data_IF_084868864330
#
_entry.id   IF_084868864330
#
_cell.length_a   1.000
_cell.length_b   1.000
_cell.length_c   1.000
_cell.angle_alpha   90.00
_cell.angle_beta   90.00
_cell.angle_gamma   90.00
#
_symmetry.space_group_name_H-M   'P 1'
#
loop_
_entity.id
_entity.type
_entity.pdbx_description
1 polymer ?
#
# COMPACT_ATOMS: atom_id res chain seq x y z
N UNK A 1 5.91 1.00 -10.42
CA UNK A 1 4.73 1.80 -10.56
C UNK A 1 3.53 0.88 -11.02
N UNK A 2 2.24 1.05 -9.76
CA UNK A 2 0.81 0.23 -10.28
C UNK A 2 -0.27 1.00 -10.26
N UNK A 3 -0.70 1.02 -10.96
CA UNK A 3 -2.26 1.71 -11.99
C UNK A 3 -3.35 0.94 -11.69
N UNK A 4 -3.87 1.36 -10.86
CA UNK A 4 -5.41 1.03 -10.07
C UNK A 4 -6.33 1.91 -10.90
N UNK A 5 -7.47 1.32 -12.08
CA UNK A 5 -8.36 1.61 -11.82
C UNK A 5 -9.52 1.66 -10.94
N UNK A 6 -10.21 2.84 -10.66
CA UNK A 6 -10.75 2.94 -9.29
C UNK A 6 -12.26 3.54 -10.37
N UNK A 7 -13.47 2.56 -9.62
CA UNK A 7 -14.90 3.20 -9.89
C UNK A 7 -15.12 3.37 -8.24
N UNK A 8 -16.33 4.71 -8.71
CA UNK A 8 -16.41 5.25 -7.43
C UNK A 8 -17.71 6.29 -7.98
N UNK A 9 -18.62 6.52 -7.32
CA UNK A 9 -19.48 8.06 -7.10
C UNK A 9 -18.70 9.26 -6.48
N UNK A 10 -18.61 10.39 -7.13
CA UNK A 10 -18.22 11.44 -6.82
C UNK A 10 -19.09 12.06 -5.63
N UNK A 11 -18.94 13.45 -5.33
CA UNK A 11 -20.23 13.70 -4.19
C UNK A 11 -21.48 14.64 -4.59
N UNK A 12 -20.82 15.10 -6.00
CA UNK A 12 -22.18 15.06 -6.99
C UNK A 12 -22.61 14.15 -7.21
N UNK A 13 -22.84 12.94 -6.53
CA UNK A 13 -23.50 11.98 -7.59
C UNK A 13 -23.26 11.17 -8.86
N UNK A 14 -22.27 11.95 -9.51
CA UNK A 14 -21.72 11.35 -10.74
C UNK A 14 -20.70 9.88 -10.56
N UNK A 15 -21.15 9.05 -11.41
CA UNK A 15 -20.38 7.53 -11.31
C UNK A 15 -18.59 8.39 -12.34
N UNK A 16 -17.77 7.90 -12.03
CA UNK A 16 -16.13 8.06 -12.55
C UNK A 16 -15.55 6.45 -12.44
N UNK A 17 -14.98 6.63 -13.28
CA UNK A 17 -13.81 5.22 -13.49
C UNK A 17 -12.56 6.38 -13.70
N UNK A 18 -11.98 5.98 -13.35
CA UNK A 18 -10.42 7.16 -13.27
C UNK A 18 -9.34 6.25 -12.65
N UNK A 19 -8.03 5.99 -13.07
CA UNK A 19 -6.57 5.66 -13.13
C UNK A 19 -5.83 6.54 -12.12
N UNK A 20 -5.52 5.73 -10.35
CA UNK A 20 -5.08 6.08 -9.55
C UNK A 20 -3.56 5.36 -9.76
N UNK A 21 -2.42 6.21 -9.38
CA UNK A 21 -0.57 5.80 -9.64
C UNK A 21 -0.46 5.44 -8.32
N UNK A 22 0.26 4.54 -7.99
CA UNK A 22 0.88 3.79 -6.89
C UNK A 22 2.23 3.50 -7.03
N UNK A 23 3.48 4.02 -6.23
CA UNK A 23 4.80 3.96 -6.41
C UNK A 23 5.59 3.85 -5.39
N UNK A 24 6.20 2.72 -4.87
CA UNK A 24 7.59 3.35 -3.91
C UNK A 24 9.04 3.14 -4.83
N UNK A 25 9.55 3.66 -4.28
CA UNK A 25 10.85 4.02 -5.22
C UNK A 25 12.03 3.05 -3.62
N UNK A 26 12.93 2.51 -4.20
CA UNK A 26 13.75 2.21 -3.35
C UNK A 26 14.14 2.91 -1.99
N UNK A 27 14.29 4.11 -2.59
CA UNK A 27 14.51 5.15 -0.79
C UNK A 27 13.44 5.21 0.02
N UNK A 28 12.30 5.35 -0.80
CA UNK A 28 10.81 5.42 0.24
C UNK A 28 10.81 4.05 0.55
N UNK A 29 10.73 3.22 0.37
CA UNK A 29 11.23 1.44 0.78
C UNK A 29 12.24 1.73 1.81
N UNK A 30 13.28 1.81 1.66
CA UNK A 30 14.38 2.09 3.05
C UNK A 30 14.09 2.56 4.30
N UNK A 31 13.51 3.86 3.77
CA UNK A 31 12.95 4.69 4.89
C UNK A 31 11.65 4.18 5.72
N UNK A 32 10.99 3.69 4.62
CA UNK A 32 9.36 2.68 5.34
C UNK A 32 10.06 1.42 6.34
N UNK A 33 10.94 0.96 6.33
CA UNK A 33 11.85 -0.52 6.74
C UNK A 33 12.54 0.17 8.00
N UNK A 34 12.99 1.47 7.84
CA UNK A 34 13.76 1.96 9.16
C UNK A 34 12.66 2.68 9.63
N UNK A 35 11.84 3.12 9.39
CA UNK A 35 10.51 3.71 10.44
C UNK A 35 9.73 2.56 11.26
N UNK A 36 9.83 1.62 10.25
CA UNK A 36 8.47 0.41 11.31
C UNK A 36 9.77 -0.23 12.32
N UNK A 37 9.14 -0.28 13.51
CA UNK A 37 9.90 -0.64 14.72
C UNK A 37 10.29 -2.44 14.59
N UNK A 38 11.51 -2.45 14.84
CA UNK A 38 11.84 -3.87 14.65
C UNK A 38 12.07 -4.12 12.77
N UNK A 39 11.29 -3.06 11.79
CA UNK A 39 12.25 -3.23 10.90
C UNK A 39 10.86 -4.27 9.86
N UNK A 40 11.34 -5.04 8.78
CA UNK A 40 10.20 -5.86 7.54
C UNK A 40 10.08 -6.76 9.16
N UNK A 41 11.18 -7.24 9.54
CA UNK A 41 10.59 -8.99 10.34
C UNK A 41 9.57 -8.67 11.37
N UNK A 42 9.38 -7.69 11.81
CA UNK A 42 8.34 -7.53 12.81
C UNK A 42 6.99 -7.02 12.29
N UNK A 43 7.20 -6.37 11.08
CA UNK A 43 6.07 -5.91 10.27
C UNK A 43 5.47 -6.73 9.80
N UNK A 44 6.13 -7.88 8.97
CA UNK A 44 6.22 -9.28 8.75
C UNK A 44 5.05 -10.49 9.64
N UNK A 45 5.40 -10.05 10.87
CA UNK A 45 4.90 -11.37 11.80
C UNK A 45 3.75 -10.32 12.50
N UNK A 46 3.59 -9.08 12.08
CA UNK A 46 2.24 -8.46 12.74
C UNK A 46 1.29 -8.38 11.48
N UNK A 47 1.51 -8.39 10.69
CA UNK A 47 0.46 -8.93 9.24
C UNK A 47 -0.07 -9.98 9.72
N UNK A 48 0.52 -11.18 9.65
CA UNK A 48 0.61 -12.33 9.71
C UNK A 48 -0.62 -13.04 10.91
N UNK A 49 -0.08 -12.20 12.03
CA UNK A 49 -0.68 -12.44 13.29
C UNK A 49 -1.72 -11.52 13.38
N UNK A 50 -2.32 -10.55 12.44
CA UNK A 50 -3.38 -9.67 12.60
C UNK A 50 -4.45 -10.65 12.35
N UNK A 51 -5.21 -10.41 13.16
CA UNK A 51 -6.90 -11.62 13.54
C UNK A 51 -7.51 -9.59 13.19
N UNK A 52 -7.15 -8.61 14.00
CA UNK A 52 -7.86 -7.38 13.70
C UNK A 52 -8.10 -6.86 12.45
N UNK A 53 -9.33 -7.11 12.07
CA UNK A 53 -9.77 -5.99 10.88
C UNK A 53 -9.13 -4.58 11.16
N UNK A 54 -9.13 -3.73 12.04
CA UNK A 54 -8.56 -2.66 12.23
C UNK A 54 -6.95 -2.65 12.07
N UNK A 55 -6.41 -3.71 12.49
CA UNK A 55 -4.60 -3.57 12.16
C UNK A 55 -4.53 -3.50 10.77
N UNK A 56 -5.34 -4.51 10.06
CA UNK A 56 -5.27 -4.31 8.43
C UNK A 56 -5.61 -3.37 8.02
N UNK A 57 -6.64 -2.92 8.06
CA UNK A 57 -7.04 -1.75 7.90
C UNK A 57 -6.12 -0.33 7.93
N UNK A 58 -5.16 -0.31 8.96
CA UNK A 58 -4.34 0.57 8.92
C UNK A 58 -3.26 0.47 8.33
N UNK A 59 -2.91 -0.53 8.14
CA UNK A 59 -1.14 -1.16 7.65
C UNK A 59 -1.57 -1.02 5.93
N UNK A 60 -2.59 -0.85 5.52
CA UNK A 60 -3.39 -0.64 3.94
C UNK A 60 -3.36 0.83 3.98
N UNK A 61 -3.44 1.28 4.72
CA UNK A 61 -3.98 2.83 5.03
C UNK A 61 -2.83 2.93 4.90
N UNK A 62 -1.90 3.05 5.18
CA UNK A 62 -0.33 3.51 5.49
C UNK A 62 0.27 3.54 4.29
N UNK A 63 0.13 1.92 3.46
CA UNK A 63 0.77 1.81 2.37
C UNK A 63 -0.16 2.37 1.53
N UNK A 64 -1.11 2.88 0.98
CA UNK A 64 -1.90 3.66 -0.05
C UNK A 64 -1.33 5.19 -0.02
N UNK A 65 -1.44 5.13 1.15
CA UNK A 65 -1.15 6.90 1.15
C UNK A 65 0.37 7.38 0.99
N UNK A 66 0.93 6.43 1.63
CA UNK A 66 2.56 6.41 1.44
C UNK A 66 3.03 6.61 -0.16
N UNK A 67 2.35 5.54 -1.03
CA UNK A 67 2.08 4.90 -2.25
C UNK A 67 1.81 5.89 -3.78
N UNK A 68 0.73 6.79 -3.13
CA UNK A 68 0.08 7.38 -3.92
C UNK A 68 1.09 9.08 -4.66
N UNK A 69 0.17 9.35 -6.02
CA UNK A 69 1.11 10.14 -6.27
C UNK A 69 0.35 10.32 -7.71
N UNK A 70 1.03 11.31 -8.41
CA UNK A 70 0.55 11.67 -9.91
C UNK A 70 1.78 11.76 -10.86
N UNK A 71 1.82 11.31 -11.58
CA UNK A 71 2.84 10.87 -12.86
C UNK A 71 2.74 12.21 -13.97
N UNK A 72 4.10 12.66 -13.84
CA UNK A 72 4.11 14.09 -15.30
C UNK A 72 3.76 13.78 -16.65
N UNK A 73 3.58 14.19 -17.21
CA UNK A 73 2.85 14.22 -18.70
C UNK A 73 3.84 13.24 -19.50
N UNK A 74 5.37 13.67 -19.23
CA UNK A 74 6.43 13.18 -19.80
C UNK A 74 6.86 12.07 -19.11
N UNK A 75 6.74 12.14 -17.87
CA UNK A 75 6.89 10.65 -17.04
C UNK A 75 8.34 10.59 -16.06
N UNK A 76 8.95 11.65 -16.46
CA UNK A 76 10.22 12.38 -15.61
C UNK A 76 10.26 12.33 -14.01
N UNK A 77 8.73 12.54 -13.59
CA UNK A 77 8.58 12.67 -12.30
C UNK A 77 7.12 11.87 -11.50
N UNK A 78 6.90 11.71 -10.37
CA UNK A 78 6.58 11.32 -9.95
C UNK A 78 6.24 11.47 -8.79
N UNK A 79 4.78 12.53 -8.74
CA UNK A 79 4.59 14.04 -7.34
C UNK A 79 3.98 13.08 -6.33
N UNK A 80 4.84 13.11 -4.98
CA UNK A 80 4.01 12.77 -3.99
C UNK A 80 3.96 14.23 -3.50
N UNK A 81 3.71 15.58 -3.99
CA UNK A 81 3.57 16.78 -3.58
C UNK A 81 3.24 17.76 -4.15
N UNK A 82 2.07 18.47 -3.68
CA UNK A 82 1.79 19.18 -4.75
C UNK A 82 2.95 19.87 -4.96
N UNK A 83 2.91 20.75 -6.14
CA UNK A 83 4.15 21.70 -6.62
C UNK A 83 3.71 23.45 -6.26
N UNK A 84 2.88 23.53 -6.04
CA UNK A 84 2.49 25.08 -5.43
C UNK A 84 2.30 24.66 -4.18
N UNK A 85 1.62 23.85 -3.35
CA UNK A 85 1.41 24.20 -2.21
C UNK A 85 2.56 23.74 -1.13
N UNK A 86 3.14 22.37 -1.64
CA UNK A 86 4.13 21.37 -0.64
C UNK A 86 3.06 20.78 -0.16
N UNK A 87 1.94 20.47 -0.09
CA UNK A 87 1.15 19.31 0.66
C UNK A 87 1.02 18.11 -0.18
N UNK A 88 1.33 17.33 0.71
CA UNK A 88 1.12 15.56 0.47
C UNK A 88 0.73 15.68 -0.99
N UNK A 89 0.45 15.06 -1.76
CA UNK A 89 -1.03 14.54 -2.57
C UNK A 89 -1.80 13.72 -1.95
N UNK A 90 -1.03 12.69 -1.24
CA UNK A 90 -2.13 11.88 -0.47
C UNK A 90 -3.17 11.91 0.56
N UNK A 91 -3.17 13.81 0.68
CA UNK A 91 -3.97 14.36 1.92
C UNK A 91 -5.30 14.68 1.66
N UNK A 92 -4.89 14.79 -0.30
CA UNK A 92 -5.94 15.42 -1.26
C UNK A 92 -6.77 13.92 -1.31
N UNK A 93 -5.96 12.57 -1.82
CA UNK A 93 -6.51 11.85 -2.08
C UNK A 93 -7.63 10.97 -1.06
N UNK A 94 -6.86 10.73 0.05
CA UNK A 94 -7.81 10.45 1.20
C UNK A 94 -9.37 11.29 1.57
N UNK A 95 -9.63 12.61 0.84
CA UNK A 95 -10.83 13.11 1.31
C UNK A 95 -11.57 12.72 -0.14
N UNK A 96 -11.23 12.09 -1.34
CA UNK A 96 -11.55 11.53 -2.41
C UNK A 96 -12.14 10.44 -1.97
N UNK A 97 -13.84 10.10 -2.34
CA UNK A 97 -14.65 9.33 -2.37
C UNK A 97 -13.77 7.77 -3.25
N UNK A 98 -12.87 8.25 -3.92
CA UNK A 98 -12.22 7.02 -4.94
C UNK A 98 -11.19 6.35 -3.75
N UNK A 99 -10.81 6.87 -2.72
CA UNK A 99 -10.04 6.56 -1.57
C UNK A 99 -10.83 5.65 -0.71
N UNK A 100 -12.06 6.16 -0.59
CA UNK A 100 -12.93 5.45 0.18
C UNK A 100 -13.17 3.49 -0.27
N UNK A 101 -13.42 3.85 -1.86
CA UNK A 101 -14.15 2.70 -2.64
C UNK A 101 -12.39 1.60 -2.73
N UNK A 102 -11.43 1.93 -2.66
CA UNK A 102 -10.63 1.54 -2.78
C UNK A 102 -9.66 0.93 -1.83
N UNK A 103 -10.17 1.12 0.16
CA UNK A 103 -9.96 0.91 0.82
C UNK A 103 -11.04 -0.45 1.23
N UNK A 104 -12.60 -0.33 0.76
CA UNK A 104 -13.07 -1.15 1.05
C UNK A 104 -12.71 -2.65 0.25
N UNK A 105 -12.33 -2.38 -1.06
CA UNK A 105 -12.12 -3.30 -1.91
C UNK A 105 -10.59 -4.24 -1.02
N UNK A 106 -9.53 -3.05 -0.97
CA UNK A 106 -8.33 -3.62 -0.93
C UNK A 106 -8.79 -4.61 0.74
N UNK A 107 -9.78 -4.14 1.77
CA UNK A 107 -9.79 -4.83 3.06
C UNK A 107 -10.98 -5.70 2.89
N UNK A 108 -12.06 -6.02 1.63
CA UNK A 108 -12.70 -7.10 1.47
C UNK A 108 -12.54 -8.10 0.41
N UNK A 109 -11.59 -8.07 -0.50
CA UNK A 109 -11.09 -8.95 -1.57
C UNK A 109 -9.53 -9.04 -1.47
N UNK A 110 -9.51 -10.09 -0.80
CA UNK A 110 -8.15 -10.40 -0.69
C UNK A 110 -7.27 -10.64 -2.21
N UNK A 111 -8.02 -10.74 -3.14
CA UNK A 111 -6.83 -10.95 -4.53
C UNK A 111 -6.36 -9.83 -4.86
N UNK A 112 -7.52 -8.65 -4.60
CA UNK A 112 -7.15 -7.20 -4.84
C UNK A 112 -6.03 -6.87 -3.64
N UNK A 113 -6.06 -6.96 -2.54
CA UNK A 113 -5.53 -6.87 -1.59
C UNK A 113 -4.34 -7.17 -2.09
N UNK A 114 -3.50 -8.47 -2.29
CA UNK A 114 -2.67 -9.50 -2.73
C UNK A 114 -2.17 -8.81 -4.01
N UNK A 115 -2.42 -8.29 -5.10
CA UNK A 115 -2.48 -7.69 -6.24
C UNK A 115 -1.41 -5.99 -5.97
N UNK A 116 -2.57 -5.47 -4.97
CA UNK A 116 -1.79 -4.33 -4.48
C UNK A 116 -0.78 -4.27 -3.95
N UNK A 117 -0.40 -4.85 -3.43
CA UNK A 117 0.65 -5.29 -2.25
C UNK A 117 1.75 -6.00 -2.89
N UNK A 118 1.62 -6.73 -3.73
CA UNK A 118 2.47 -7.11 -4.64
C UNK A 118 3.19 -6.13 -5.54
N UNK A 119 2.39 -4.94 -5.94
CA UNK A 119 3.22 -4.19 -6.62
C UNK A 119 4.01 -3.06 -6.41
N UNK A 120 3.36 -2.82 -4.99
CA UNK A 120 4.16 -1.88 -4.47
C UNK A 120 5.02 -2.31 -3.42
N UNK A 121 5.00 -3.47 -3.11
CA UNK A 121 5.91 -3.72 -1.91
C UNK A 121 7.03 -4.84 -2.60
N UNK A 122 8.32 -4.75 -2.09
CA UNK A 122 9.43 -5.76 -2.46
C UNK A 122 9.04 -7.31 -2.43
N UNK A 123 9.06 -7.61 -3.50
CA UNK A 123 8.97 -9.50 -3.59
C UNK A 123 8.84 -10.09 -2.53
N UNK A 124 10.36 -10.02 -1.67
CA UNK A 124 10.98 -10.58 -1.07
C UNK A 124 10.02 -10.82 0.74
N UNK A 125 9.49 -9.66 0.66
CA UNK A 125 8.64 -9.08 1.96
C UNK A 125 7.29 -9.35 1.70
N UNK A 126 6.70 -9.54 0.28
CA UNK A 126 5.40 -10.27 0.31
C UNK A 126 5.16 -11.52 -0.04
N UNK A 127 6.22 -12.40 -0.03
CA UNK A 127 6.55 -13.62 -0.17
C UNK A 127 6.50 -14.28 1.22
N UNK A 128 6.83 -13.30 2.58
CA UNK A 128 7.73 -13.51 3.65
C UNK A 128 6.28 -13.83 4.15
N UNK A 129 5.10 -12.83 3.99
CA UNK A 129 3.98 -12.57 4.25
C UNK A 129 2.89 -13.37 4.36
N UNK A 130 2.89 -14.10 2.43
CA UNK A 130 2.47 -15.10 2.42
C UNK A 130 2.30 -16.43 3.15
N UNK A 131 3.98 -16.69 3.32
CA UNK A 131 3.95 -17.89 3.88
C UNK A 131 3.83 -17.87 5.43
N UNK A 132 3.49 -16.62 5.50
CA UNK A 132 3.44 -17.12 7.38
C UNK A 132 1.93 -16.89 7.16
N UNK A 133 1.05 -16.66 6.16
CA UNK A 133 -0.50 -16.58 6.34
C UNK A 133 -1.06 -18.38 5.99
N UNK A 134 0.25 -18.76 5.52
CA UNK A 134 -0.06 -20.23 5.04
C UNK A 134 0.23 -21.34 6.38
N UNK A 135 0.58 -20.55 7.33
CA UNK A 135 0.46 -21.31 8.63
C UNK A 135 1.51 -21.83 9.03
N UNK A 136 3.19 -21.27 8.44
CA UNK A 136 4.26 -21.56 8.56
C UNK A 136 4.44 -20.90 9.89
N UNK A 137 5.81 -21.77 10.55
CA UNK A 137 5.96 -21.63 11.69
C UNK A 137 6.68 -20.80 12.03
N UNK A 138 7.17 -19.98 13.32
CA UNK A 138 8.01 -19.21 13.47
C UNK A 138 9.56 -19.14 13.18
N UNK A 139 9.93 -20.67 13.35
CA UNK A 139 11.36 -21.14 12.44
C UNK A 139 11.63 -20.69 11.34
N UNK A 140 10.55 -21.44 10.41
CA UNK A 140 10.69 -21.32 9.31
C UNK A 140 10.50 -19.98 8.56
N UNK A 141 10.02 -18.70 9.63
CA UNK A 141 10.07 -16.91 9.18
C UNK A 141 11.26 -16.51 9.25
N UNK A 142 12.02 -17.26 10.71
CA UNK A 142 13.11 -16.58 11.09
C UNK A 142 14.06 -16.81 9.90
N UNK A 143 14.22 -18.51 9.54
CA UNK A 143 15.37 -19.03 8.76
C UNK A 143 14.96 -18.04 7.26
N UNK A 144 13.77 -17.46 6.67
CA UNK A 144 13.60 -16.30 5.72
C UNK A 144 14.27 -15.16 5.82
N UNK A 145 14.44 -14.54 6.93
CA UNK A 145 15.06 -13.33 7.40
C UNK A 145 16.43 -13.60 7.47
N UNK A 146 17.31 -14.52 8.48
CA UNK A 146 18.40 -14.90 7.93
C UNK A 146 19.54 -15.00 6.51
N UNK A 147 18.84 -15.59 5.98
CA UNK A 147 19.45 -15.45 4.55
C UNK A 147 19.99 -14.07 3.94
#
# INVERSE_FOLDING_TARGET
MYVKTIEYTDYSGNKRKEDFYFNLDKNEIMELEVSINGGWDQWVKRIANAQDHNQIYQLFKGLVLKSYGERSLDGRYFYKKDRNTGRPLSEDFEQMAAFDALMNELTTNDEAASEFFNHVIPANVSDAIEEAKEGKTTEELTGIYKV
#
